data_IF_497558597776
#
_entry.id   IF_497558597776
#
_cell.length_a   1.000
_cell.length_b   1.000
_cell.length_c   1.000
_cell.angle_alpha   90.00
_cell.angle_beta   90.00
_cell.angle_gamma   90.00
#
_symmetry.space_group_name_H-M   'P 1'
#
loop_
_entity.id
_entity.type
_entity.pdbx_description
1 polymer ?
#
# COMPACT_ATOMS: atom_id res chain seq x y z
N UNK A 1 1.00 -7.34 43.03
CA UNK A 1 1.61 -8.11 42.03
C UNK A 1 0.16 -8.38 41.17
N UNK A 2 -1.11 -9.19 41.04
CA UNK A 2 -2.11 -9.58 40.27
C UNK A 2 -2.41 -7.80 39.56
N UNK A 3 -2.38 -6.84 40.18
CA UNK A 3 -2.74 -5.46 39.82
C UNK A 3 -1.74 -4.82 38.33
N UNK A 4 -0.43 -5.24 39.01
CA UNK A 4 0.68 -4.72 38.00
C UNK A 4 0.67 -5.75 36.40
N UNK A 5 -0.10 -7.18 36.99
CA UNK A 5 -0.18 -7.72 35.42
C UNK A 5 -1.53 -7.66 34.52
N UNK A 6 -2.50 -7.21 35.18
CA UNK A 6 -3.70 -6.53 34.75
C UNK A 6 -3.29 -5.73 33.65
N UNK A 7 -1.90 -4.53 34.56
CA UNK A 7 -1.90 -3.24 33.81
C UNK A 7 -0.72 -3.73 32.40
N UNK A 8 -0.29 -4.54 32.90
CA UNK A 8 0.29 -4.77 31.36
C UNK A 8 -0.44 -5.67 30.62
N UNK A 9 -1.06 -6.49 31.05
CA UNK A 9 -2.17 -6.82 29.77
C UNK A 9 -2.99 -6.08 29.11
N UNK A 10 -3.65 -5.13 29.35
CA UNK A 10 -4.15 -3.56 28.88
C UNK A 10 -3.54 -3.34 28.06
N UNK A 11 -2.08 -2.76 28.05
CA UNK A 11 -1.26 -2.17 27.60
C UNK A 11 -0.66 -2.54 26.09
N UNK A 12 -0.62 -4.33 25.95
CA UNK A 12 -0.27 -5.32 25.54
C UNK A 12 -1.55 -5.20 24.46
N UNK A 13 -2.73 -5.22 24.79
CA UNK A 13 -3.94 -5.46 23.73
C UNK A 13 -4.25 -4.15 23.28
N UNK A 14 -3.53 -2.86 23.72
CA UNK A 14 -3.50 -1.51 22.61
C UNK A 14 -2.43 -1.93 22.16
N UNK A 15 -1.33 -2.41 21.97
CA UNK A 15 -0.55 -2.13 20.95
C UNK A 15 -0.80 -3.57 19.84
N UNK A 16 -1.54 -4.54 20.20
CA UNK A 16 -1.70 -5.45 19.35
C UNK A 16 -2.84 -5.10 18.38
N UNK A 17 -3.36 -3.97 17.85
CA UNK A 17 -4.49 -3.55 17.05
C UNK A 17 -4.12 -3.84 15.55
N UNK A 18 -4.20 -4.90 15.13
CA UNK A 18 -3.96 -5.37 13.70
C UNK A 18 -4.99 -3.88 13.01
N UNK A 19 -3.70 -3.44 12.11
CA UNK A 19 -5.10 -3.02 11.24
C UNK A 19 -5.99 -3.72 10.33
N UNK A 20 -7.18 -3.76 10.35
CA UNK A 20 -8.03 -4.41 9.39
C UNK A 20 -7.85 -3.22 8.35
N UNK A 21 -6.97 -3.74 7.05
CA UNK A 21 -7.43 -3.43 6.02
C UNK A 21 -8.55 -3.69 5.04
N UNK A 22 -9.54 -2.22 4.78
CA UNK A 22 -11.05 -2.69 4.26
C UNK A 22 -10.74 -3.16 2.80
N UNK A 23 -11.65 -4.89 2.57
CA UNK A 23 -11.40 -4.94 1.07
C UNK A 23 -11.68 -3.78 0.23
N UNK A 24 -12.03 -3.94 -1.05
CA UNK A 24 -12.70 -2.96 -1.88
C UNK A 24 -14.12 -2.62 -2.06
N UNK A 25 -14.47 -4.21 -1.74
CA UNK A 25 -15.91 -4.09 -1.68
C UNK A 25 -16.64 -3.13 -0.40
N UNK A 26 -15.92 -3.14 0.65
CA UNK A 26 -16.14 -2.54 1.89
C UNK A 26 -16.23 -1.24 1.89
N UNK A 27 -14.98 -1.04 1.54
CA UNK A 27 -14.70 0.51 1.24
C UNK A 27 -15.46 1.49 0.20
N UNK A 28 -16.27 0.49 -0.96
CA UNK A 28 -17.02 1.15 -2.09
C UNK A 28 -18.41 0.62 -1.56
N UNK A 29 -18.55 0.03 -0.52
CA UNK A 29 -20.13 -0.08 -0.55
C UNK A 29 -20.97 -1.32 -1.24
N UNK A 30 -20.77 -1.54 -2.39
CA UNK A 30 -21.07 -2.33 -3.12
C UNK A 30 -20.25 -3.16 -3.66
N UNK A 31 -20.58 -4.36 -4.47
CA UNK A 31 -20.00 -5.67 -5.30
C UNK A 31 -19.11 -5.65 -6.55
N UNK A 32 -18.11 -6.16 -6.30
CA UNK A 32 -17.42 -5.67 -7.55
C UNK A 32 -18.05 -6.30 -8.79
N UNK A 33 -18.38 -5.40 -9.82
CA UNK A 33 -19.02 -5.98 -11.14
C UNK A 33 -20.10 -5.75 -11.02
N UNK A 34 -20.88 -5.04 -10.21
CA UNK A 34 -22.36 -4.91 -10.25
C UNK A 34 -21.97 -3.39 -10.76
N UNK A 35 -21.21 -2.60 -10.67
CA UNK A 35 -21.76 -0.91 -11.29
C UNK A 35 -19.96 -0.52 -11.55
N UNK A 36 -20.08 0.07 -12.66
CA UNK A 36 -18.72 0.72 -13.26
C UNK A 36 -18.58 1.73 -11.49
N UNK A 37 -17.26 1.61 -11.36
CA UNK A 37 -16.56 2.23 -10.09
C UNK A 37 -15.93 3.76 -11.08
N UNK A 38 -16.12 5.08 -10.28
CA UNK A 38 -15.55 5.95 -11.25
C UNK A 38 -13.78 6.10 -10.93
N UNK A 39 -13.47 6.78 -11.68
CA UNK A 39 -12.01 7.04 -11.63
C UNK A 39 -11.50 7.35 -9.49
N UNK A 40 -12.41 8.30 -9.51
CA UNK A 40 -12.04 9.14 -8.26
C UNK A 40 -12.27 8.05 -7.18
N UNK A 41 -13.03 7.38 -7.09
CA UNK A 41 -13.08 6.22 -6.00
C UNK A 41 -12.21 5.52 -6.41
N UNK A 42 -11.23 5.26 -7.15
CA UNK A 42 -10.46 4.16 -7.57
C UNK A 42 -9.00 4.83 -6.58
N UNK A 43 -9.04 6.15 -6.86
CA UNK A 43 -7.37 6.94 -6.42
C UNK A 43 -8.02 6.84 -5.07
N UNK A 44 -9.26 7.73 -4.37
CA UNK A 44 -9.77 7.55 -3.59
C UNK A 44 -9.16 6.37 -2.18
N UNK A 45 -9.69 5.18 -2.76
CA UNK A 45 -8.79 3.83 -2.31
C UNK A 45 -7.21 3.77 -1.99
N UNK A 46 -6.61 3.59 -3.59
CA UNK A 46 -5.56 3.44 -3.39
C UNK A 46 -4.49 4.17 -2.39
N UNK A 47 -5.14 5.76 -2.38
CA UNK A 47 -4.77 7.00 -1.47
C UNK A 47 -4.71 6.00 0.18
N UNK A 48 -5.97 5.44 0.87
CA UNK A 48 -6.19 4.82 1.98
C UNK A 48 -5.13 3.93 2.03
N UNK A 49 -5.06 3.05 1.14
CA UNK A 49 -4.04 1.92 0.97
C UNK A 49 -2.59 2.16 1.65
N UNK A 50 -1.94 3.43 0.70
CA UNK A 50 -0.97 3.95 1.33
C UNK A 50 -0.95 4.77 2.38
N UNK A 51 -1.88 4.97 2.80
CA UNK A 51 -2.08 6.03 4.03
C UNK A 51 -1.83 4.19 5.70
N UNK A 52 -2.98 3.09 5.40
CA UNK A 52 -2.97 2.33 6.32
C UNK A 52 -1.77 1.09 6.39
N UNK A 53 -1.33 0.96 5.33
CA UNK A 53 -0.47 -0.06 4.82
C UNK A 53 1.43 0.96 3.78
N UNK A 54 1.41 1.94 4.94
CA UNK A 54 2.79 2.66 4.02
C UNK A 54 4.32 1.75 3.87
N UNK A 55 4.18 0.82 4.57
CA UNK A 55 5.21 -0.13 4.24
C UNK A 55 5.53 -1.01 3.35
N UNK A 56 4.10 -0.90 2.69
CA UNK A 56 3.63 -2.14 1.55
C UNK A 56 3.18 -1.72 0.35
N UNK A 57 2.29 -0.20 0.44
CA UNK A 57 1.95 0.98 -0.45
C UNK A 57 2.44 2.09 -0.75
N UNK A 58 2.82 2.64 -2.10
CA UNK A 58 3.70 3.30 -2.07
C UNK A 58 2.84 4.15 -3.45
N UNK A 59 2.05 5.01 -2.94
CA UNK A 59 1.76 6.64 -4.50
C UNK A 59 2.76 7.01 -4.64
N UNK A 60 3.34 7.16 -5.95
CA UNK A 60 3.85 8.43 -6.75
C UNK A 60 3.07 8.87 -7.41
N UNK A 61 3.27 10.26 -7.80
CA UNK A 61 2.45 11.23 -8.60
C UNK A 61 3.84 11.37 -9.73
N UNK A 62 3.14 11.08 -10.97
CA UNK A 62 4.42 11.25 -11.60
C UNK A 62 4.48 12.20 -12.80
N UNK A 63 2.89 13.03 -12.69
CA UNK A 63 2.55 14.14 -14.05
C UNK A 63 1.18 14.22 -13.80
N UNK A 64 0.62 15.33 -14.25
CA UNK A 64 -0.73 15.98 -14.34
C UNK A 64 -1.16 16.00 -15.85
N UNK A 65 -2.58 15.72 -15.75
CA UNK A 65 -2.89 15.95 -17.14
C UNK A 65 -3.47 17.15 -17.35
N UNK A 66 -3.99 17.40 -19.02
CA UNK A 66 -4.57 18.67 -19.15
C UNK A 66 -5.83 19.17 -18.62
N UNK A 67 -6.34 18.61 -18.11
CA UNK A 67 -7.69 18.67 -17.34
C UNK A 67 -6.81 19.14 -15.87
N UNK A 68 -5.66 18.87 -15.30
CA UNK A 68 -5.85 19.24 -13.87
C UNK A 68 -5.57 18.06 -13.37
N UNK A 69 -5.71 16.60 -13.59
CA UNK A 69 -6.02 15.45 -13.11
C UNK A 69 -4.76 14.88 -12.73
N UNK A 70 -3.97 14.31 -11.45
CA UNK A 70 -3.38 13.85 -11.22
C UNK A 70 -2.92 12.22 -11.61
N UNK A 71 -1.53 12.23 -12.00
CA UNK A 71 -1.16 10.71 -12.70
C UNK A 71 -0.35 10.17 -11.84
N UNK A 72 -0.70 8.66 -11.53
CA UNK A 72 -0.86 8.71 -10.30
C UNK A 72 0.56 6.80 -10.31
N UNK A 73 1.11 6.07 -10.11
CA UNK A 73 1.71 5.10 -10.01
C UNK A 73 1.53 4.66 -8.34
N UNK A 74 1.17 3.14 -8.28
CA UNK A 74 1.22 2.81 -6.90
C UNK A 74 2.09 1.30 -6.77
N UNK A 75 2.82 1.40 -6.42
CA UNK A 75 4.04 0.46 -5.71
C UNK A 75 3.41 -0.57 -4.93
N UNK A 76 2.61 -1.76 -4.94
CA UNK A 76 2.27 -2.91 -4.33
C UNK A 76 3.65 -3.73 -3.88
N UNK A 77 4.23 -4.49 -3.03
CA UNK A 77 4.81 -5.30 -2.62
C UNK A 77 5.18 -5.84 -1.36
N UNK A 78 6.10 -6.73 -0.61
CA UNK A 78 6.09 -7.13 0.16
C UNK A 78 7.15 -5.78 1.02
N UNK A 79 6.78 -5.73 2.30
CA UNK A 79 7.86 -4.81 3.34
C UNK A 79 9.43 -4.77 2.50
N UNK A 80 9.45 -5.57 3.12
CA UNK A 80 11.12 -5.96 2.39
C UNK A 80 11.74 -5.54 1.28
N UNK A 81 10.31 -6.19 -0.12
CA UNK A 81 10.64 -5.44 -1.23
C UNK A 81 10.68 -3.97 -1.44
N UNK A 82 9.87 -3.26 -1.11
CA UNK A 82 9.18 -2.27 -0.96
C UNK A 82 10.47 -1.22 -0.15
N UNK A 83 11.15 -1.86 0.85
CA UNK A 83 12.50 -1.46 1.53
C UNK A 83 13.75 -1.70 0.51
N UNK A 84 13.68 -2.17 -0.97
CA UNK A 84 15.19 -2.50 -1.74
C UNK A 84 14.24 -1.97 -2.96
N UNK A 85 12.89 -1.12 -3.26
CA UNK A 85 12.75 -1.04 -4.55
C UNK A 85 13.82 -0.65 -5.69
N UNK A 86 14.72 0.48 -5.26
CA UNK A 86 15.29 1.15 -5.79
C UNK A 86 16.42 0.27 -6.80
N UNK A 87 16.87 -0.71 -5.80
CA UNK A 87 17.74 -1.80 -6.29
C UNK A 87 17.07 -2.63 -7.38
N UNK A 88 15.47 -2.93 -7.05
CA UNK A 88 14.78 -3.73 -8.08
C UNK A 88 15.25 -3.09 -9.45
N UNK A 89 14.29 -1.84 -9.23
CA UNK A 89 13.88 -0.73 -10.48
C UNK A 89 15.82 -1.27 -11.35
N UNK A 90 16.79 -0.75 -10.25
CA UNK A 90 17.95 -0.97 -11.14
C UNK A 90 18.66 -2.06 -11.74
N UNK A 91 18.25 -3.42 -11.00
CA UNK A 91 18.47 -4.64 -11.63
C UNK A 91 17.67 -4.88 -12.64
N UNK A 92 15.93 -4.48 -12.64
CA UNK A 92 15.13 -4.80 -14.00
C UNK A 92 15.80 -4.13 -14.96
N UNK A 93 16.42 -3.09 -14.58
CA UNK A 93 17.33 -1.92 -16.16
C UNK A 93 18.47 -2.15 -16.65
N UNK A 94 19.06 -3.28 -15.51
CA UNK A 94 20.48 -3.97 -16.08
C UNK A 94 20.32 -5.40 -16.41
N UNK A 95 18.86 -5.59 -16.64
CA UNK A 95 18.88 -7.00 -17.29
C UNK A 95 18.16 -6.60 -18.94
N UNK A 96 17.63 -5.73 -19.13
CA UNK A 96 17.29 -5.15 -20.50
C UNK A 96 18.80 -5.07 -21.35
N UNK A 97 19.94 -4.61 -20.48
CA UNK A 97 21.26 -4.37 -21.72
C UNK A 97 22.29 -6.00 -21.27
N UNK A 98 22.14 -6.69 -20.70
CA UNK A 98 22.20 -8.10 -19.97
C UNK A 98 23.45 -8.20 -19.20
N UNK A 99 23.05 -6.94 -18.14
CA UNK A 99 24.65 -6.96 -17.57
C UNK A 99 23.98 -7.58 -15.96
N UNK A 100 22.56 -7.83 -15.61
CA UNK A 100 21.78 -8.26 -14.84
C UNK A 100 22.93 -9.36 -14.14
N UNK A 101 23.08 -9.44 -12.79
CA UNK A 101 23.54 -10.45 -12.15
C UNK A 101 22.39 -11.05 -11.93
N UNK A 102 22.55 -12.66 -12.66
CA UNK A 102 21.40 -13.75 -12.02
C UNK A 102 21.35 -14.59 -10.73
N UNK A 103 20.77 -13.74 -9.43
CA UNK A 103 20.65 -14.16 -8.32
C UNK A 103 20.09 -13.44 -7.13
#
# INVERSE_FOLDING_TARGET
MKQFLLLTTFVITIITSAQDIKSPSEFLGYELGTQFTRHHKVVDYYEYLSNIAPDRVQLQEYGITNERRPLLLAFISSAANMGNLENIRTEHLKSRTGESNAT
#
